data_IF_174581039587
#
_entry.id   IF_174581039587
#
_cell.length_a   1.000
_cell.length_b   1.000
_cell.length_c   1.000
_cell.angle_alpha   90.00
_cell.angle_beta   90.00
_cell.angle_gamma   90.00
#
_symmetry.space_group_name_H-M   'P 1'
#
loop_
_entity.id
_entity.type
_entity.pdbx_description
1 polymer ?
#
# COMPACT_ATOMS: atom_id res chain seq x y z
N UNK A 1 -4.51 -31.93 9.61
CA UNK A 1 -4.07 -30.46 9.22
C UNK A 1 -3.01 -29.70 10.39
N UNK A 2 -1.79 -29.18 9.60
CA UNK A 2 -0.92 -28.84 10.68
C UNK A 2 -1.56 -27.36 11.00
N UNK A 3 -1.73 -27.01 12.12
CA UNK A 3 -2.48 -25.62 12.58
C UNK A 3 -1.36 -24.65 13.08
N UNK A 4 -0.06 -25.44 13.59
CA UNK A 4 1.17 -24.12 12.97
C UNK A 4 1.56 -23.41 11.51
N UNK A 5 1.30 -24.36 10.43
CA UNK A 5 1.24 -23.95 9.46
C UNK A 5 0.56 -23.52 8.78
N UNK A 6 -0.56 -23.65 9.23
CA UNK A 6 -2.26 -22.55 8.66
C UNK A 6 -1.85 -21.17 9.73
N UNK A 7 -1.30 -21.32 11.04
CA UNK A 7 -0.89 -19.68 11.16
C UNK A 7 0.46 -19.22 10.16
N UNK A 8 1.38 -19.87 10.22
CA UNK A 8 2.38 -19.44 9.53
C UNK A 8 1.75 -18.87 8.13
N UNK A 9 0.99 -19.23 6.86
CA UNK A 9 0.51 -19.44 5.92
C UNK A 9 -0.19 -17.79 5.70
N UNK A 10 -1.39 -17.70 7.24
CA UNK A 10 -1.87 -16.67 7.74
C UNK A 10 -0.70 -15.31 8.21
N UNK A 11 0.20 -15.27 9.17
CA UNK A 11 1.36 -14.34 9.14
C UNK A 11 1.46 -14.25 7.87
N UNK A 12 2.59 -14.98 6.74
CA UNK A 12 2.60 -14.68 5.54
C UNK A 12 2.26 -13.98 4.82
N UNK A 13 0.63 -14.63 4.27
CA UNK A 13 -0.27 -13.37 3.96
C UNK A 13 -1.02 -12.23 4.13
N UNK A 14 -0.36 -11.61 5.60
CA UNK A 14 -0.56 -10.63 6.87
C UNK A 14 0.40 -9.33 6.12
N UNK A 15 1.58 -10.63 5.95
CA UNK A 15 2.74 -9.30 5.83
C UNK A 15 3.07 -8.62 4.17
N UNK A 16 2.54 -10.53 3.60
CA UNK A 16 2.47 -9.77 1.85
C UNK A 16 1.19 -8.46 1.55
N UNK A 17 0.25 -8.88 2.50
CA UNK A 17 -0.59 -7.49 1.63
C UNK A 17 -0.48 -6.32 2.91
N UNK A 18 0.37 -6.10 3.70
CA UNK A 18 1.23 -4.96 4.41
C UNK A 18 2.73 -4.19 2.69
N UNK A 19 2.77 -5.22 2.48
CA UNK A 19 3.88 -4.76 1.43
C UNK A 19 3.06 -4.37 0.20
N UNK A 20 2.13 -5.03 -0.08
CA UNK A 20 1.24 -4.68 -1.45
C UNK A 20 0.68 -3.58 -1.10
N UNK A 21 -0.08 -2.59 0.44
CA UNK A 21 -0.94 -2.08 0.53
C UNK A 21 0.07 -0.66 0.09
N UNK A 22 1.28 -0.59 0.79
CA UNK A 22 2.37 0.54 0.73
C UNK A 22 3.05 0.59 -1.22
N UNK A 23 2.95 -0.25 -1.38
CA UNK A 23 3.55 -0.22 -2.93
C UNK A 23 2.49 0.52 -3.60
N UNK A 24 1.23 -0.08 -3.42
CA UNK A 24 0.02 0.69 -4.29
C UNK A 24 -0.08 1.88 -3.69
N UNK A 25 -0.12 2.28 -2.07
CA UNK A 25 0.06 3.21 -1.57
C UNK A 25 1.15 4.38 -2.19
N UNK A 26 1.90 4.12 -2.43
CA UNK A 26 3.35 4.78 -3.11
C UNK A 26 3.04 5.12 -4.63
N UNK A 27 2.60 4.36 -5.40
CA UNK A 27 2.25 4.48 -6.98
C UNK A 27 1.32 5.63 -6.83
N UNK A 28 0.00 5.64 -5.89
CA UNK A 28 -1.32 6.79 -6.01
C UNK A 28 -0.05 8.04 -5.70
N UNK A 29 0.50 8.03 -4.72
CA UNK A 29 0.88 9.15 -4.09
C UNK A 29 1.95 9.58 -5.05
N UNK A 30 2.75 9.09 -6.24
CA UNK A 30 3.96 9.40 -7.33
C UNK A 30 3.02 9.85 -8.36
N UNK A 31 1.98 9.54 -8.71
CA UNK A 31 0.40 10.29 -9.62
C UNK A 31 0.47 11.16 -9.42
N UNK A 32 -0.13 11.39 -8.31
CA UNK A 32 -0.55 12.32 -7.76
C UNK A 32 0.48 14.07 -7.66
N UNK A 33 1.55 13.59 -7.35
CA UNK A 33 3.16 14.34 -7.27
C UNK A 33 3.13 14.81 -8.94
N UNK A 34 2.88 13.59 -9.72
CA UNK A 34 3.49 14.28 -10.68
C UNK A 34 2.70 15.25 -11.29
N UNK A 35 0.80 15.25 -11.12
CA UNK A 35 0.48 15.95 -11.90
C UNK A 35 0.31 17.23 -11.14
N UNK A 36 0.70 17.64 -9.68
CA UNK A 36 1.34 18.79 -8.80
C UNK A 36 2.11 19.51 -9.89
N UNK A 37 3.45 18.84 -9.76
CA UNK A 37 4.68 19.52 -10.16
C UNK A 37 4.34 19.47 -12.15
N UNK A 38 3.32 19.03 -12.50
CA UNK A 38 2.79 19.60 -14.04
C UNK A 38 1.82 21.05 -13.71
N UNK A 39 1.14 20.85 -13.16
CA UNK A 39 0.07 22.16 -12.71
C UNK A 39 1.43 23.21 -12.27
N UNK A 40 2.17 23.45 -11.27
CA UNK A 40 3.06 23.69 -10.87
C UNK A 40 4.07 24.58 -12.34
N UNK A 41 4.54 23.80 -12.71
CA UNK A 41 5.56 24.26 -14.03
C UNK A 41 4.81 25.16 -14.78
N UNK A 42 3.86 24.46 -15.34
CA UNK A 42 2.26 25.01 -15.72
C UNK A 42 2.15 26.89 -15.52
N UNK A 43 1.69 26.73 -14.28
CA UNK A 43 1.41 27.60 -13.55
C UNK A 43 2.98 29.28 -13.71
N UNK A 44 4.20 28.82 -13.40
CA UNK A 44 5.56 29.20 -13.04
C UNK A 44 5.66 29.88 -14.40
N UNK A 45 5.30 29.09 -15.48
CA UNK A 45 6.07 29.79 -16.51
C UNK A 45 4.82 30.54 -17.50
N UNK A 46 3.45 31.03 -16.89
CA UNK A 46 3.12 32.56 -17.03
C UNK A 46 3.74 33.19 -16.51
N UNK A 47 5.11 33.39 -16.86
CA UNK A 47 5.93 34.11 -16.43
C UNK A 47 7.18 34.37 -17.23
N UNK A 48 7.14 34.06 -18.34
CA UNK A 48 7.89 34.03 -19.21
C UNK A 48 8.12 35.04 -20.36
N UNK A 49 9.05 36.22 -20.49
CA UNK A 49 8.48 36.47 -21.13
C UNK A 49 8.12 37.32 -23.00
N UNK A 50 7.63 38.64 -23.24
CA UNK A 50 6.40 38.38 -24.13
C UNK A 50 7.13 37.86 -25.74
N UNK A 51 8.46 37.75 -25.57
CA UNK A 51 8.88 37.61 -26.78
C UNK A 51 9.11 35.90 -27.14
N UNK A 52 9.22 35.38 -26.09
CA UNK A 52 9.03 33.46 -26.47
C UNK A 52 7.31 33.52 -26.46
N UNK A 53 6.23 34.38 -25.94
CA UNK A 53 5.20 34.09 -26.42
C UNK A 53 4.49 33.96 -27.55
N UNK A 54 5.19 35.11 -28.22
CA UNK A 54 5.09 35.59 -29.57
C UNK A 54 5.26 34.30 -30.70
N UNK A 55 6.56 33.38 -30.09
CA UNK A 55 6.93 32.66 -30.96
C UNK A 55 6.49 30.86 -31.03
N UNK A 56 5.84 30.75 -29.52
CA UNK A 56 5.41 29.78 -29.60
C UNK A 56 4.14 29.69 -28.45
N UNK A 57 3.27 30.95 -29.04
CA UNK A 57 2.14 30.50 -28.75
C UNK A 57 1.17 29.93 -28.69
N UNK A 58 1.30 28.84 -29.66
CA UNK A 58 0.12 27.76 -29.81
C UNK A 58 0.24 26.56 -29.04
N UNK A 59 1.45 26.45 -28.78
CA UNK A 59 1.94 25.85 -28.07
C UNK A 59 1.76 25.89 -26.11
N UNK A 60 2.07 27.11 -25.76
CA UNK A 60 1.62 27.91 -24.62
C UNK A 60 0.32 27.61 -24.14
N UNK A 61 -1.08 28.01 -25.43
CA UNK A 61 -2.16 27.96 -25.62
C UNK A 61 -2.87 26.46 -25.22
N UNK A 62 -1.87 25.36 -25.81
CA UNK A 62 -2.20 24.18 -25.55
C UNK A 62 -2.26 23.72 -24.05
N UNK A 63 -0.81 24.13 -23.62
CA UNK A 63 -0.30 23.64 -22.13
C UNK A 63 -1.32 24.48 -21.10
N UNK A 64 -1.74 25.16 -21.50
CA UNK A 64 -2.66 26.45 -20.36
C UNK A 64 -4.18 25.60 -20.57
N UNK A 65 -4.63 25.06 -22.04
CA UNK A 65 -5.65 24.85 -22.40
C UNK A 65 -5.57 23.26 -20.99
N UNK A 66 -4.47 22.47 -21.54
CA UNK A 66 -4.57 21.28 -21.11
C UNK A 66 -4.20 21.20 -19.34
N UNK A 67 -4.10 21.84 -18.69
CA UNK A 67 -3.79 22.77 -17.66
C UNK A 67 -5.30 22.70 -17.10
N UNK A 68 -6.06 23.45 -17.78
CA UNK A 68 -7.62 23.43 -17.14
C UNK A 68 -8.16 22.63 -17.15
N UNK A 69 -8.03 21.69 -17.87
CA UNK A 69 -8.69 20.43 -18.15
C UNK A 69 -7.88 19.12 -16.83
N UNK A 70 -6.65 19.51 -16.90
CA UNK A 70 -6.27 18.59 -15.71
C UNK A 70 -6.94 19.33 -14.60
N UNK A 71 -7.13 20.32 -14.54
CA UNK A 71 -7.26 21.50 -13.19
C UNK A 71 -9.25 20.61 -12.63
N UNK A 72 -10.03 20.53 -13.71
CA UNK A 72 -10.98 20.00 -14.21
C UNK A 72 -11.49 18.85 -13.96
N UNK A 73 -10.28 18.15 -14.11
CA UNK A 73 -10.67 16.38 -13.94
C UNK A 73 -9.88 15.69 -12.40
N UNK A 74 -9.30 16.30 -11.84
CA UNK A 74 -8.36 16.71 -10.40
C UNK A 74 -9.29 16.15 -9.43
N UNK A 75 -10.92 17.15 -9.71
CA UNK A 75 -11.51 16.62 -8.46
C UNK A 75 -12.53 15.26 -8.65
N UNK A 76 -12.30 14.83 -9.84
CA UNK A 76 -12.88 13.78 -10.10
C UNK A 76 -11.76 12.37 -9.91
N UNK A 77 -10.47 12.62 -10.26
CA UNK A 77 -9.92 11.74 -9.88
C UNK A 77 -9.01 11.47 -8.35
N UNK A 78 -9.66 10.90 -7.51
CA UNK A 78 -9.51 10.60 -6.37
C UNK A 78 -8.45 9.98 -5.72
N UNK A 79 -6.89 10.16 -6.36
CA UNK A 79 -5.83 9.49 -6.17
C UNK A 79 -5.16 9.60 -4.45
N UNK A 80 -5.25 11.09 -4.21
CA UNK A 80 -4.77 11.63 -2.53
C UNK A 80 -5.69 10.94 -1.75
N UNK A 81 -7.26 10.93 -2.06
CA UNK A 81 -8.29 10.75 -0.93
C UNK A 81 -7.66 8.70 -0.71
N UNK A 82 -7.70 8.18 -1.83
CA UNK A 82 -7.57 6.70 -1.95
C UNK A 82 -6.42 6.74 -1.15
N UNK A 83 -4.86 7.00 -1.61
CA UNK A 83 -3.69 7.11 -0.84
C UNK A 83 -4.06 7.00 0.44
N UNK A 84 -4.37 8.08 0.97
CA UNK A 84 -4.73 8.25 2.67
C UNK A 84 -5.89 6.90 2.81
N UNK A 85 -6.81 6.26 2.27
CA UNK A 85 -7.33 5.69 3.00
C UNK A 85 -6.78 4.11 2.72
N UNK A 86 -5.63 3.99 1.83
CA UNK A 86 -4.96 2.88 1.62
C UNK A 86 -3.74 2.90 2.91
N UNK A 87 -2.88 4.41 2.95
CA UNK A 87 -2.26 4.36 4.28
C UNK A 87 -2.99 4.14 5.68
N UNK A 88 -4.05 4.44 5.59
CA UNK A 88 -4.84 4.22 6.89
C UNK A 88 -4.96 2.86 6.81
N UNK A 89 -5.78 1.69 6.41
CA UNK A 89 -5.74 0.38 6.46
C UNK A 89 -4.32 -0.47 6.27
N UNK A 90 -3.22 0.53 5.62
CA UNK A 90 -1.62 -0.05 6.14
C UNK A 90 -1.28 -0.29 7.28
N UNK A 91 -1.66 0.71 7.77
CA UNK A 91 -1.24 0.89 9.23
C UNK A 91 -1.90 0.16 10.13
N UNK A 92 -3.11 -0.40 10.08
CA UNK A 92 -3.78 -0.91 11.08
C UNK A 92 -3.36 -2.50 10.33
N UNK A 93 -3.39 -3.03 9.25
CA UNK A 93 -2.37 -4.44 8.93
C UNK A 93 -1.19 -4.72 9.19
N UNK A 94 -0.55 -3.70 9.26
CA UNK A 94 0.60 -4.00 10.21
C UNK A 94 0.68 -3.65 11.17
N UNK A 95 -0.42 -3.30 11.50
CA UNK A 95 -0.29 -4.07 13.72
C UNK A 95 -0.73 -5.37 13.78
N UNK A 96 -1.51 -5.45 12.73
CA UNK A 96 -1.89 -7.13 12.77
C UNK A 96 -1.05 -8.28 12.51
N UNK A 97 -0.08 -7.70 11.48
CA UNK A 97 1.03 -8.45 11.35
C UNK A 97 2.05 -8.31 12.15
N UNK A 98 2.47 -7.65 13.12
CA UNK A 98 3.24 -7.39 13.74
C UNK A 98 2.68 -7.97 15.23
N UNK A 99 1.69 -8.19 15.17
CA UNK A 99 0.85 -8.52 16.64
C UNK A 99 0.96 -10.49 15.94
N UNK A 100 0.79 -10.74 15.06
CA UNK A 100 0.81 -11.88 14.60
C UNK A 100 2.42 -12.45 14.36
N UNK A 101 3.27 -11.37 13.95
CA UNK A 101 4.87 -11.89 14.81
C UNK A 101 4.82 -12.30 15.65
N UNK A 102 4.75 -11.30 17.07
CA UNK A 102 4.56 -11.81 18.66
C UNK A 102 4.23 -13.00 18.99
N UNK A 103 3.48 -13.32 18.50
CA UNK A 103 2.79 -14.74 19.07
C UNK A 103 3.03 -16.03 17.88
N UNK A 104 3.58 -15.72 16.89
CA UNK A 104 4.43 -16.71 16.19
C UNK A 104 5.09 -17.62 17.03
N UNK A 105 5.89 -16.91 17.90
CA UNK A 105 6.97 -17.79 18.87
C UNK A 105 6.67 -18.98 19.66
N UNK A 106 5.06 -18.50 20.40
CA UNK A 106 4.18 -19.01 21.04
C UNK A 106 3.63 -20.70 20.38
N UNK A 107 3.21 -20.11 19.12
CA UNK A 107 2.56 -21.09 18.44
C UNK A 107 3.73 -22.14 17.80
N UNK A 108 4.89 -21.83 17.61
CA UNK A 108 5.94 -22.34 17.16
C UNK A 108 6.78 -23.34 17.89
N UNK A 109 6.66 -23.43 19.51
CA UNK A 109 7.34 -23.89 20.81
C UNK A 109 5.98 -24.54 20.99
N UNK A 110 4.96 -24.93 20.51
CA UNK A 110 4.07 -25.60 20.75
C UNK A 110 2.97 -25.67 22.20
N UNK A 111 3.46 -23.85 22.82
CA UNK A 111 2.86 -23.82 24.18
C UNK A 111 0.93 -23.16 23.69
N UNK A 112 0.64 -23.45 22.73
CA UNK A 112 -0.74 -23.23 22.38
C UNK A 112 -1.27 -24.69 21.52
N UNK A 113 -2.57 -24.72 21.70
CA UNK A 113 -3.16 -25.83 21.33
C UNK A 113 -4.38 -25.89 20.02
N UNK A 114 -4.04 -26.53 19.31
CA UNK A 114 -4.82 -26.75 17.52
C UNK A 114 -5.76 -25.24 17.40
N UNK A 115 -7.06 -25.97 18.53
CA UNK A 115 -8.05 -24.82 18.85
C UNK A 115 -7.94 -23.31 19.23
N UNK A 116 -6.58 -23.18 20.08
CA UNK A 116 -6.08 -21.33 20.18
C UNK A 116 -5.22 -20.98 19.06
N UNK A 117 -4.70 -21.66 17.97
CA UNK A 117 -4.14 -21.83 16.95
C UNK A 117 -5.66 -21.44 15.76
N UNK A 118 -6.53 -22.04 15.82
CA UNK A 118 -7.34 -21.83 14.84
C UNK A 118 -8.54 -20.49 15.38
N UNK A 119 -8.34 -20.49 16.86
CA UNK A 119 -9.24 -19.22 17.11
C UNK A 119 -8.59 -17.89 16.94
N UNK A 120 -7.22 -17.68 17.06
CA UNK A 120 -6.25 -16.91 16.79
C UNK A 120 -6.38 -16.57 14.82
N UNK A 121 -6.16 -17.32 14.09
CA UNK A 121 -6.11 -17.47 12.89
C UNK A 121 -7.37 -16.52 12.58
N UNK A 122 -8.76 -17.10 13.09
CA UNK A 122 -10.39 -17.19 12.54
C UNK A 122 -9.99 -15.36 13.40
N UNK A 123 -9.63 -14.87 14.41
CA UNK A 123 -9.63 -13.56 14.90
C UNK A 123 -8.65 -12.71 13.95
N UNK A 124 -7.29 -13.14 13.66
CA UNK A 124 -6.84 -12.26 12.79
C UNK A 124 -7.19 -11.81 11.66
N UNK A 125 -8.36 -13.21 10.84
CA UNK A 125 -9.11 -12.97 9.54
C UNK A 125 -10.13 -11.81 9.41
N UNK A 126 -10.55 -11.64 10.82
CA UNK A 126 -11.73 -10.82 11.41
C UNK A 126 -11.28 -9.75 11.62
N UNK A 127 -10.54 -9.67 12.09
CA UNK A 127 -9.54 -8.04 12.22
C UNK A 127 -9.34 -7.73 11.28
N UNK A 128 -8.33 -8.06 9.81
CA UNK A 128 -8.53 -7.91 8.57
C UNK A 128 -9.78 -7.11 7.87
N UNK A 129 -10.81 -8.18 8.15
CA UNK A 129 -12.26 -7.83 7.47
C UNK A 129 -12.71 -6.58 7.65
N UNK A 130 -12.33 -6.37 9.25
CA UNK A 130 -13.26 -5.54 10.03
C UNK A 130 -12.19 -4.01 9.24
N UNK A 131 -10.55 -3.92 9.57
CA UNK A 131 -10.18 -3.04 8.91
C UNK A 131 -10.28 -2.75 7.66
N UNK A 132 -10.74 -3.43 6.80
CA UNK A 132 -10.83 -3.28 5.11
C UNK A 132 -12.27 -2.74 4.93
N UNK A 133 -13.12 -3.27 5.86
CA UNK A 133 -14.60 -2.33 5.59
C UNK A 133 -14.76 -1.08 6.34
N UNK A 134 -13.93 -1.07 7.09
CA UNK A 134 -14.10 0.27 8.33
C UNK A 134 -13.55 1.53 7.17
N UNK A 135 -12.31 1.33 5.95
CA UNK A 135 -11.45 2.22 5.06
C UNK A 135 -12.12 2.07 3.79
N UNK A 136 -12.90 1.12 3.14
CA UNK A 136 -13.11 0.95 1.93
C UNK A 136 -14.62 0.76 1.90
N UNK A 137 -15.43 -0.15 2.80
CA UNK A 137 -16.85 -0.28 2.63
C UNK A 137 -16.74 -1.10 2.31
N UNK A 138 -17.39 -0.68 0.42
CA UNK A 138 -17.67 -1.83 -0.56
C UNK A 138 -16.64 -1.28 -1.99
N UNK A 139 -15.74 -0.39 -1.42
CA UNK A 139 -15.09 -0.34 -2.58
C UNK A 139 -13.99 -1.40 -2.52
N UNK A 140 -13.75 -2.14 -3.71
CA UNK A 140 -12.76 -3.54 -3.83
C UNK A 140 -11.04 -2.55 -3.98
N UNK A 141 -10.26 -3.37 -2.92
CA UNK A 141 -9.15 -2.96 -3.48
C UNK A 141 -8.82 -3.86 -5.03
N UNK A 142 -8.35 -2.85 -5.53
CA UNK A 142 -7.89 -3.01 -6.84
C UNK A 142 -6.95 -4.25 -7.15
N UNK A 143 -6.99 -5.19 -7.90
CA UNK A 143 -5.87 -6.15 -7.93
C UNK A 143 -4.88 -5.59 -9.19
N UNK A 144 -3.96 -5.68 -8.72
CA UNK A 144 -2.64 -4.99 -9.74
C UNK A 144 -1.65 -6.36 -9.44
N UNK A 145 -1.37 -7.10 -10.62
CA UNK A 145 -0.42 -8.59 -10.57
C UNK A 145 1.13 -7.47 -10.05
N UNK A 146 1.23 -6.21 -10.67
CA UNK A 146 2.97 -5.79 -10.98
C UNK A 146 3.08 -5.56 -9.19
N UNK A 147 2.31 -5.13 -8.25
CA UNK A 147 2.26 -4.79 -6.82
C UNK A 147 2.49 -6.20 -6.09
N UNK A 148 1.38 -7.20 -6.24
CA UNK A 148 1.37 -8.42 -6.01
C UNK A 148 2.96 -9.35 -5.83
N UNK A 149 3.57 -8.98 -6.72
CA UNK A 149 4.50 -9.51 -7.44
C UNK A 149 5.61 -8.64 -6.13
N UNK A 150 5.67 -7.41 -6.47
CA UNK A 150 6.74 -6.43 -5.47
C UNK A 150 6.51 -6.81 -3.95
N UNK A 151 5.21 -7.15 -3.53
CA UNK A 151 5.04 -7.50 -2.13
C UNK A 151 5.41 -9.28 -1.92
N UNK A 152 5.49 -10.07 -2.76
CA UNK A 152 6.07 -11.12 -2.57
C UNK A 152 7.47 -11.56 -2.68
N UNK A 153 8.10 -10.40 -3.59
CA UNK A 153 9.83 -10.39 -3.12
C UNK A 153 9.82 -10.27 -2.20
N UNK A 154 9.14 -8.73 -1.49
CA UNK A 154 9.56 -8.51 -0.02
C UNK A 154 9.63 -8.80 0.86
N UNK A 155 7.96 -9.65 1.15
CA UNK A 155 7.49 -10.67 1.82
C UNK A 155 9.07 -11.81 1.90
N UNK A 156 9.49 -12.40 1.06
CA UNK A 156 10.64 -13.87 1.00
C UNK A 156 11.43 -12.92 1.81
N UNK A 157 12.05 -12.10 0.88
CA UNK A 157 13.49 -11.12 2.06
C UNK A 157 13.12 -10.86 3.13
N UNK A 158 12.21 -10.35 3.37
CA UNK A 158 11.56 -10.35 5.33
C UNK A 158 11.89 -11.23 6.04
N UNK A 159 11.30 -12.54 5.47
CA UNK A 159 11.22 -13.53 6.11
C UNK A 159 12.70 -14.48 6.14
N UNK A 160 13.10 -14.57 5.11
CA UNK A 160 14.73 -15.17 4.69
C UNK A 160 15.89 -14.11 5.31
N UNK A 161 15.62 -12.85 5.63
CA UNK A 161 16.33 -11.89 6.75
C UNK A 161 16.27 -12.28 8.36
N UNK A 162 15.37 -12.01 8.21
CA UNK A 162 14.65 -11.22 10.26
C UNK A 162 13.90 -12.60 10.81
N UNK A 163 13.32 -13.20 10.27
CA UNK A 163 12.87 -14.65 11.28
C UNK A 163 13.48 -15.64 10.40
N UNK A 164 14.38 -15.93 9.90
CA UNK A 164 15.75 -17.00 9.96
C UNK A 164 16.64 -16.62 10.75
N UNK A 165 16.89 -14.98 11.11
CA UNK A 165 18.13 -14.74 12.10
C UNK A 165 17.35 -14.83 13.73
N UNK A 166 16.09 -14.83 13.76
CA UNK A 166 15.73 -14.91 15.07
C UNK A 166 15.51 -16.53 15.47
N UNK A 167 15.25 -16.92 14.87
CA UNK A 167 15.20 -18.18 15.13
C UNK A 167 16.88 -19.39 15.07
N UNK A 168 17.97 -18.29 14.28
CA UNK A 168 19.30 -18.91 14.89
C UNK A 168 19.76 -17.87 15.93
N UNK A 169 19.71 -17.20 16.93
CA UNK A 169 20.38 -16.20 17.16
C UNK A 169 19.94 -17.09 18.74
N UNK A 170 19.94 -17.52 19.09
CA UNK A 170 20.47 -18.45 20.13
C UNK A 170 20.95 -19.96 20.34
N UNK A 171 22.60 -19.91 19.93
CA UNK A 171 23.13 -20.76 20.46
C UNK A 171 24.52 -21.14 20.84
#
# INVERSE_FOLDING_TARGET
MNYQSLYWDTLVQLRANVYYLQAYQIHLEKWDNQIQIFLAITSSSSIGGWVIWNEYGIIWGALIAVSQVINAIKRFLPFQKRAKQIGSLNTEVEKLALDAESQWFSVFEGKLTDEDIFNLVTKLKQQKLEASHKHFKDQALPIKSKYELEAAERTRAYFETYIRASTTGES
#
